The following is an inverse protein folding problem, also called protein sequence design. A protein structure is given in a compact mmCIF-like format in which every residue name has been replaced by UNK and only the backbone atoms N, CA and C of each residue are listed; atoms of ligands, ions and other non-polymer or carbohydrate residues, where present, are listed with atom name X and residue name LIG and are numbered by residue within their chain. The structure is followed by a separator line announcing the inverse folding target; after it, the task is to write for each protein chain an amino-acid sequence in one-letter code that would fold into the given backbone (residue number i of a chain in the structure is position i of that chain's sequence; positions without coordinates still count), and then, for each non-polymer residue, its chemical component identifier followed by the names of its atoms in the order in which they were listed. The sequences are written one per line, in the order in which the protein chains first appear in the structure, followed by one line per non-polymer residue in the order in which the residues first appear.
data_IF_638635612020
#
_entry.id   IF_638635612020
#
_cell.length_a   1.000
_cell.length_b   1.000
_cell.length_c   1.000
_cell.angle_alpha   90.00
_cell.angle_beta   90.00
_cell.angle_gamma   90.00
#
_symmetry.space_group_name_H-M   'P 1'
#
loop_
_entity.id
_entity.type
_entity.pdbx_description
1 polymer ?
#
# COMPACT_ATOMS: atom_id res chain seq x y z
N UNK A 1 7.85 5.13 -15.79
CA UNK A 1 8.26 4.80 -16.63
C UNK A 1 7.52 3.43 -17.21
N UNK A 2 7.53 2.26 -16.05
CA UNK A 2 7.49 1.30 -16.24
C UNK A 2 6.03 0.75 -17.02
N UNK A 3 4.87 1.19 -16.68
CA UNK A 3 3.59 0.91 -17.46
C UNK A 3 3.66 1.69 -18.60
N UNK A 4 4.30 3.07 -18.94
CA UNK A 4 4.58 3.28 -20.73
C UNK A 4 4.97 2.18 -21.89
N UNK A 5 6.04 1.45 -21.19
CA UNK A 5 7.35 0.89 -21.59
C UNK A 5 6.42 -0.49 -21.68
N UNK A 6 4.99 -0.91 -21.61
CA UNK A 6 4.38 -2.30 -21.52
C UNK A 6 4.75 -2.98 -20.03
N UNK A 7 5.36 -2.72 -19.75
CA UNK A 7 5.62 -3.49 -18.67
C UNK A 7 4.46 -3.46 -16.99
N UNK A 8 4.82 -4.32 -15.91
CA UNK A 8 3.77 -4.68 -15.32
C UNK A 8 4.60 -4.22 -14.28
N UNK A 9 3.45 -3.67 -12.84
CA UNK A 9 3.87 -3.28 -11.99
C UNK A 9 3.22 -4.06 -9.88
N UNK A 10 4.05 -4.73 -9.59
CA UNK A 10 3.52 -5.47 -8.60
C UNK A 10 3.63 -4.58 -7.05
N UNK A 11 2.71 -4.58 -6.49
CA UNK A 11 2.72 -3.98 -5.23
C UNK A 11 2.34 -5.15 -4.19
N UNK A 12 3.37 -5.53 -3.32
CA UNK A 12 3.04 -6.21 -2.15
C UNK A 12 2.82 -5.94 -0.81
N UNK A 13 1.33 -5.94 -1.03
CA UNK A 13 0.58 -4.93 0.35
C UNK A 13 -0.32 -6.22 1.04
N UNK A 14 -1.21 -5.57 1.80
CA UNK A 14 -1.75 -6.09 2.97
C UNK A 14 -3.35 -5.90 2.54
N UNK A 15 -4.39 -6.88 2.78
CA UNK A 15 -5.54 -6.72 1.99
C UNK A 15 -6.30 -5.53 2.54
N UNK A 16 -6.25 -5.09 3.48
CA UNK A 16 -6.60 -3.83 4.06
C UNK A 16 -5.81 -2.98 4.45
N UNK A 17 -6.12 -1.58 4.52
CA UNK A 17 -5.68 -0.59 5.20
C UNK A 17 -5.53 0.89 4.04
N UNK A 18 -3.85 1.04 4.12
CA UNK A 18 -3.40 2.02 3.52
C UNK A 18 -3.71 1.76 1.61
N UNK A 19 -4.10 0.35 1.17
CA UNK A 19 -4.44 -0.04 0.14
C UNK A 19 -5.15 0.33 -0.70
N UNK A 20 -6.62 1.05 0.13
CA UNK A 20 -7.44 1.53 -0.54
C UNK A 20 -7.48 2.90 -0.91
N UNK A 21 -6.73 3.92 -0.28
CA UNK A 21 -5.79 5.12 -0.68
C UNK A 21 -4.83 4.83 -1.97
N UNK A 22 -4.07 3.88 -1.92
CA UNK A 22 -3.40 3.54 -3.14
C UNK A 22 -4.43 3.46 -4.41
N UNK A 23 -5.42 2.83 -4.36
CA UNK A 23 -6.56 2.37 -5.38
C UNK A 23 -7.06 4.06 -5.84
N UNK A 24 -7.10 4.69 -5.17
CA UNK A 24 -7.84 6.02 -5.18
C UNK A 24 -6.62 6.97 -6.04
N UNK A 25 -5.78 7.22 -5.68
CA UNK A 25 -4.29 7.91 -5.59
C UNK A 25 -4.18 7.55 -6.82
N UNK A 26 -3.33 6.29 -7.08
CA UNK A 26 -3.44 5.24 -8.53
C UNK A 26 -4.25 5.13 -9.23
N UNK A 27 -5.33 5.07 -9.28
CA UNK A 27 -6.46 5.09 -10.61
C UNK A 27 -6.18 7.13 -10.95
N UNK A 28 -6.71 7.96 -10.07
CA UNK A 28 -6.78 9.26 -10.49
C UNK A 28 -5.28 9.70 -11.01
N UNK A 29 -4.20 9.36 -10.61
CA UNK A 29 -2.93 9.44 -11.44
C UNK A 29 -2.49 8.91 -12.48
N UNK A 30 -3.22 7.75 -13.32
CA UNK A 30 -2.58 7.09 -14.19
C UNK A 30 -3.88 7.52 -14.97
N UNK A 31 -5.18 8.37 -14.60
CA UNK A 31 -6.15 8.74 -15.39
C UNK A 31 -5.80 10.22 -16.32
N UNK A 32 -5.22 11.29 -15.35
CA UNK A 32 -3.98 11.75 -15.58
C UNK A 32 -3.00 11.51 -16.37
N UNK A 33 -2.83 10.88 -16.71
CA UNK A 33 -0.74 10.47 -17.20
C UNK A 33 -1.85 9.75 -18.51
N UNK A 34 -3.22 9.66 -19.02
CA UNK A 34 -3.47 8.74 -20.12
C UNK A 34 -3.30 7.74 -20.25
N UNK A 35 -3.00 6.96 -18.71
CA UNK A 35 -3.33 5.67 -18.92
C UNK A 35 -4.34 4.65 -18.44
N UNK A 36 -5.77 5.28 -18.57
CA UNK A 36 -7.15 5.16 -18.35
C UNK A 36 -7.54 3.51 -19.06
N UNK A 37 -6.79 2.38 -19.50
CA UNK A 37 -6.98 1.54 -20.12
C UNK A 37 -5.95 0.40 -19.58
N UNK A 38 -5.60 0.88 -18.37
CA UNK A 38 -4.15 -0.17 -17.74
C UNK A 38 -5.02 -0.72 -15.87
N UNK A 39 -5.69 -2.08 -16.51
CA UNK A 39 -6.15 -2.90 -15.15
C UNK A 39 -5.19 -2.33 -14.25
N UNK A 40 -6.24 -2.87 -12.55
CA UNK A 40 -5.81 -2.75 -11.50
C UNK A 40 -6.18 -4.33 -11.23
N UNK A 41 -5.79 -5.21 -10.86
CA UNK A 41 -6.08 -6.28 -10.33
C UNK A 41 -5.06 -6.26 -8.96
N UNK A 42 -6.54 -6.77 -7.84
CA UNK A 42 -6.68 -7.03 -6.80
C UNK A 42 -6.70 -8.27 -6.46
N UNK A 43 -5.49 -9.08 -5.41
CA UNK A 43 -5.57 -10.65 -5.51
C UNK A 43 -5.55 -10.81 -4.03
N UNK A 44 -6.48 -11.78 -3.27
CA UNK A 44 -6.14 -11.95 -2.22
C UNK A 44 -7.57 -12.49 -1.72
N UNK A 45 -7.33 -14.17 -0.91
CA UNK A 45 -8.48 -15.01 -0.78
C UNK A 45 -9.82 -13.92 -0.22
N UNK A 46 -9.36 -12.41 0.54
CA UNK A 46 -10.60 -12.00 1.44
C UNK A 46 -10.83 -10.59 0.30
N UNK A 47 -10.08 -10.58 -0.77
CA UNK A 47 -10.13 -9.54 -1.17
C UNK A 47 -11.53 -8.72 -1.26
N UNK A 48 -13.22 -9.79 -1.56
CA UNK A 48 -14.10 -9.36 -1.86
C UNK A 48 -14.59 -8.53 -0.59
N UNK A 49 -14.51 -9.59 0.55
CA UNK A 49 -14.59 -9.14 2.01
C UNK A 49 -14.32 -7.87 2.50
N UNK A 50 -12.78 -7.88 2.23
CA UNK A 50 -12.41 -6.48 2.44
C UNK A 50 -12.66 -4.97 2.05
N UNK A 51 -12.97 -5.32 0.59
CA UNK A 51 -14.04 -3.93 -0.22
C UNK A 51 -15.31 -3.67 0.28
N UNK A 52 -15.88 -5.13 1.01
CA UNK A 52 -17.60 -4.54 1.42
C UNK A 52 -17.42 -4.23 2.74
N UNK A 53 -16.38 -4.63 3.58
CA UNK A 53 -16.34 -3.92 4.60
C UNK A 53 -15.76 -2.47 4.83
N UNK A 54 -14.95 -2.20 3.68
CA UNK A 54 -14.79 -0.82 3.74
C UNK A 54 -15.83 0.14 3.47
N UNK A 55 -17.20 -0.28 2.88
CA UNK A 55 -17.95 0.44 2.49
C UNK A 55 -19.26 0.22 3.63
N UNK A 56 -18.91 -0.99 4.48
CA UNK A 56 -20.08 -1.19 5.63
C UNK A 56 -19.71 -0.11 6.86
N UNK A 57 -18.19 0.01 7.14
CA UNK A 57 -17.55 0.65 8.49
C UNK A 57 -17.01 2.40 7.77
N UNK A 58 -18.52 2.56 7.04
CA UNK A 58 -18.55 4.39 6.88
C UNK A 58 -18.79 4.90 8.02
N UNK A 59 -18.86 4.77 9.56
CA UNK A 59 -18.78 5.38 10.41
C UNK A 59 -17.40 5.91 11.36
N UNK A 60 -16.43 4.95 10.57
CA UNK A 60 -14.99 5.66 11.67
C UNK A 60 -14.40 6.09 10.19
N UNK A 61 -14.97 6.57 9.45
CA UNK A 61 -14.27 7.69 8.20
C UNK A 61 -14.38 9.01 8.16
N UNK A 62 -13.35 10.07 7.70
CA UNK A 62 -13.72 11.14 8.40
C UNK A 62 -14.82 11.92 7.77
N UNK A 63 -15.08 13.29 8.19
CA UNK A 63 -16.78 13.64 7.90
C UNK A 63 -17.10 13.85 6.56
N UNK A 64 -15.90 14.35 6.06
CA UNK A 64 -16.30 14.35 4.64
C UNK A 64 -16.95 13.24 3.93
N UNK A 65 -16.20 12.20 4.06
CA UNK A 65 -16.31 10.73 3.59
C UNK A 65 -17.80 10.15 4.27
N UNK A 66 -17.83 10.24 5.47
CA UNK A 66 -19.49 9.60 6.69
C UNK A 66 -20.69 10.57 5.66
N UNK A 67 -20.37 12.28 5.00
CA UNK A 67 -21.35 12.90 4.87
C UNK A 67 -21.47 12.15 3.40
N UNK A 68 -20.51 11.59 2.19
CA UNK A 68 -21.80 10.81 0.94
C UNK A 68 -22.01 9.77 1.76
N UNK A 69 -21.92 9.01 2.17
CA UNK A 69 -22.91 8.01 2.94
C UNK A 69 -24.31 8.02 3.29
N UNK A 70 -24.30 9.44 3.91
CA UNK A 70 -25.49 10.14 4.29
C UNK A 70 -26.54 10.69 2.45
N UNK A 71 -26.02 10.38 1.85
CA UNK A 71 -26.30 10.62 0.45
C UNK A 71 -26.78 9.75 -0.73
N UNK A 72 -26.73 8.81 -0.24
CA UNK A 72 -26.35 6.78 -0.80
C UNK A 72 -25.45 7.20 -1.75
N UNK A 73 -23.83 7.83 -1.29
CA UNK A 73 -22.96 7.43 -2.04
C UNK A 73 -21.80 6.75 -1.64
N UNK A 74 -20.82 5.98 -2.00
CA UNK A 74 -19.91 5.07 -2.01
C UNK A 74 -18.62 5.92 -1.42
N UNK A 75 -18.47 6.12 -0.20
CA UNK A 75 -17.32 6.90 0.40
C UNK A 75 -16.30 6.41 0.14
N UNK A 76 -15.65 5.47 -0.90
CA UNK A 76 -14.56 5.34 -1.23
C UNK A 76 -14.27 5.26 -2.78
N UNK A 77 -13.76 5.51 -3.48
CA UNK A 77 -13.99 5.76 -5.20
C UNK A 77 -13.44 4.22 -5.59
N UNK A 78 -13.18 3.11 -4.71
CA UNK A 78 -12.39 2.39 -5.23
C UNK A 78 -13.63 1.31 -5.36
N UNK A 79 -15.21 1.66 -4.93
CA UNK A 79 -16.46 0.67 -5.57
C UNK A 79 -16.39 1.06 -6.85
N UNK A 80 -16.68 2.24 -7.40
CA UNK A 80 -16.69 2.57 -8.60
C UNK A 80 -15.88 2.35 -9.53
N UNK A 81 -14.40 1.67 -9.33
CA UNK A 81 -13.10 1.28 -9.96
C UNK A 81 -13.71 -0.18 -10.28
N UNK A 82 -14.81 -0.83 -9.32
CA UNK A 82 -14.75 -2.13 -9.41
C UNK A 82 -15.87 -2.03 -10.42
N UNK A 83 -17.11 -1.30 -9.87
CA UNK A 83 -18.32 -1.13 -11.10
C UNK A 83 -18.03 -1.12 -12.00
N UNK A 84 -16.86 -0.14 -12.55
CA UNK A 84 -16.63 -0.07 -14.61
C UNK A 84 -15.12 -1.19 -14.65
N UNK A 85 -15.28 -2.51 -14.11
CA UNK A 85 -13.98 -3.12 -13.86
C UNK A 85 -12.93 -2.99 -13.99
N UNK A 86 -12.33 -1.53 -13.70
CA UNK A 86 -11.49 -0.76 -13.47
C UNK A 86 -10.23 -1.62 -12.56
N UNK A 87 -10.75 -1.87 -11.44
CA UNK A 87 -10.16 -2.85 -10.56
C UNK A 87 -11.08 -4.13 -10.25
N UNK A 88 -10.44 -4.84 -10.41
CA UNK A 88 -11.04 -6.32 -10.40
C UNK A 88 -10.24 -6.93 -9.39
N UNK A 89 -11.24 -7.70 -8.60
CA UNK A 89 -10.01 -8.42 -7.14
C UNK A 89 -10.52 -9.91 -7.83
N UNK A 90 -9.61 -11.07 -7.57
CA UNK A 90 -9.79 -12.32 -7.75
C UNK A 90 -9.27 -13.13 -6.23
N UNK A 91 -9.63 -14.14 -5.92
CA UNK A 91 -9.37 -14.80 -4.53
C UNK A 91 -7.79 -15.42 -5.02
N UNK A 92 -7.16 -15.80 -5.96
CA UNK A 92 -6.10 -16.22 -6.23
C UNK A 92 -5.55 -15.86 -7.01
N UNK A 93 -4.01 -15.88 -7.65
CA UNK A 93 -3.66 -16.01 -8.93
C UNK A 93 -3.83 -17.01 -9.65
N UNK A 94 -4.76 -17.87 -8.98
CA UNK A 94 -5.26 -19.42 -10.31
C UNK A 94 -6.84 -18.75 -9.93
N UNK A 95 -7.59 -18.42 -9.71
CA UNK A 95 -8.77 -18.25 -9.33
C UNK A 95 -9.31 -18.52 -10.89
N UNK A 96 -10.39 -18.89 -11.12
CA UNK A 96 -10.88 -19.06 -12.14
C UNK A 96 -11.49 -17.73 -12.77
N UNK A 97 -11.30 -17.49 -14.13
CA UNK A 97 -11.32 -16.07 -15.07
C UNK A 97 -10.45 -14.95 -15.14
N UNK A 98 -9.04 -14.81 -13.58
CA UNK A 98 -7.78 -14.28 -13.61
C UNK A 98 -7.05 -14.33 -14.92
N UNK A 99 -6.93 -15.48 -15.73
CA UNK A 99 -5.94 -15.72 -16.68
C UNK A 99 -6.81 -15.19 -18.13
N UNK A 100 -7.97 -15.40 -18.33
CA UNK A 100 -9.03 -14.33 -19.36
C UNK A 100 -8.56 -13.22 -19.79
N UNK A 101 -8.54 -12.19 -18.39
CA UNK A 101 -9.18 -11.12 -18.05
C UNK A 101 -7.12 -10.48 -18.03
N UNK A 102 -5.92 -10.96 -17.64
CA UNK A 102 -5.17 -10.69 -17.76
C UNK A 102 -4.61 -10.20 -18.84
N UNK A 103 -4.16 -9.17 -18.61
CA UNK A 103 -2.71 -8.46 -19.38
C UNK A 103 -2.22 -7.31 -19.39
N UNK A 104 -1.18 -7.27 -20.16
CA UNK A 104 -0.09 -6.56 -19.79
C UNK A 104 0.03 -4.97 -20.88
N UNK A 105 0.30 -3.70 -20.06
CA UNK A 105 0.55 -4.12 -18.94
C UNK A 105 -0.81 -3.96 -17.87
N UNK A 106 -0.19 -3.99 -16.55
CA UNK A 106 -0.96 -3.98 -15.32
C UNK A 106 -0.67 -3.75 -14.14
N UNK A 107 -1.18 -3.06 -12.92
CA UNK A 107 -0.83 -3.33 -11.98
C UNK A 107 -1.42 -4.39 -11.31
N UNK A 108 -0.73 -4.73 -10.27
CA UNK A 108 -1.11 -6.09 -9.24
C UNK A 108 -1.15 -5.68 -7.98
N UNK A 109 -1.33 -5.33 -7.38
CA UNK A 109 -2.06 -5.85 -6.11
C UNK A 109 -2.38 -6.88 -5.43
N UNK A 110 -0.69 -7.55 -4.38
CA UNK A 110 -0.98 -8.97 -3.92
C UNK A 110 -0.21 -9.56 -2.92
N UNK A 111 -1.01 -9.81 -1.59
CA UNK A 111 -0.14 -10.17 -0.14
C UNK A 111 0.63 -11.32 -0.82
N UNK A 112 1.68 -11.32 -0.01
CA UNK A 112 2.36 -10.60 1.41
C UNK A 112 3.16 -9.70 1.22
N UNK A 113 3.45 -8.57 2.05
CA UNK A 113 5.06 -7.85 1.56
C UNK A 113 5.94 -8.35 2.08
N UNK A 114 6.26 -9.29 2.83
CA UNK A 114 7.24 -10.30 3.12
C UNK A 114 7.71 -10.99 2.22
N UNK A 115 7.04 -11.66 1.27
CA UNK A 115 7.19 -12.12 -0.25
C UNK A 115 7.98 -13.55 0.39
N UNK A 116 7.45 -14.35 1.81
CA UNK A 116 7.31 -15.67 2.29
C UNK A 116 6.10 -16.83 1.91
N UNK A 117 5.06 -15.88 2.04
CA UNK A 117 3.64 -16.68 1.40
C UNK A 117 2.80 -15.86 0.57
N UNK A 118 1.54 -16.48 0.18
CA UNK A 118 0.85 -15.48 -1.08
C UNK A 118 0.89 -15.53 -2.48
N UNK A 119 0.28 -14.77 -3.24
CA UNK A 119 0.52 -14.70 -4.58
C UNK A 119 1.64 -13.66 -4.61
N UNK A 120 1.86 -12.80 -4.28
CA UNK A 120 2.79 -11.78 -4.24
C UNK A 120 4.55 -12.65 -4.65
N UNK A 121 4.49 -14.05 -3.91
CA UNK A 121 5.59 -14.80 -4.54
C UNK A 121 5.74 -14.95 -5.77
N UNK A 122 4.46 -15.58 -6.48
CA UNK A 122 4.28 -16.35 -7.47
C UNK A 122 4.28 -15.63 -9.13
N UNK A 123 4.03 -14.53 -8.65
CA UNK A 123 4.22 -12.79 -9.51
C UNK A 123 5.96 -12.43 -9.36
N UNK A 124 6.79 -12.72 -8.55
CA UNK A 124 8.21 -12.72 -8.29
C UNK A 124 8.91 -13.40 -8.96
N UNK A 125 8.18 -14.46 -9.01
CA UNK A 125 9.10 -15.68 -9.73
C UNK A 125 8.40 -15.62 -11.91
N UNK A 126 7.60 -15.13 -11.63
CA UNK A 126 6.54 -15.17 -13.19
C UNK A 126 7.55 -13.59 -13.90
N UNK A 127 7.95 -13.01 -12.83
CA UNK A 127 8.57 -11.50 -13.50
C UNK A 127 9.76 -11.05 -13.33
N UNK A 128 10.02 -11.83 -12.38
CA UNK A 128 11.87 -11.25 -12.09
C UNK A 128 12.94 -11.59 -13.11
N UNK A 129 12.63 -12.08 -13.56
CA UNK A 129 13.83 -12.10 -14.83
C UNK A 129 13.27 -11.26 -15.92
N UNK A 130 12.43 -10.23 -15.89
CA UNK A 130 12.18 -9.37 -16.83
C UNK A 130 12.76 -8.16 -16.24
N UNK A 131 13.18 -7.20 -16.79
CA UNK A 131 13.55 -5.55 -16.53
C UNK A 131 12.05 -5.01 -16.67
N UNK A 132 12.04 -5.44 -17.20
CA UNK A 132 10.31 -4.40 -17.84
C UNK A 132 9.32 -4.26 -16.47
N UNK A 133 9.36 -5.31 -16.33
CA UNK A 133 8.47 -5.32 -14.38
C UNK A 133 9.06 -4.22 -13.84
N UNK A 134 8.24 -4.03 -12.44
CA UNK A 134 8.67 -3.52 -11.53
C UNK A 134 8.45 -3.57 -10.28
N UNK A 135 8.97 -4.36 -8.86
CA UNK A 135 7.61 -4.47 -7.63
C UNK A 135 8.19 -3.20 -7.10
N UNK A 136 7.16 -2.49 -5.99
CA UNK A 136 7.29 -1.65 -5.45
C UNK A 136 6.70 -1.81 -3.73
N UNK A 137 7.45 -1.97 -2.96
CA UNK A 137 7.20 -2.23 -1.60
C UNK A 137 7.04 -0.63 -0.67
N UNK A 138 5.44 -0.58 -0.27
CA UNK A 138 4.51 0.43 0.81
C UNK A 138 4.93 0.28 1.80
N UNK A 139 5.07 -0.79 2.08
CA UNK A 139 5.10 -1.10 3.71
C UNK A 139 6.56 -0.90 4.54
N UNK A 140 6.43 -0.07 5.44
CA UNK A 140 7.80 0.74 6.14
C UNK A 140 8.17 -0.72 7.19
N UNK A 141 7.29 -1.89 7.66
CA UNK A 141 7.88 -2.57 8.92
C UNK A 141 8.36 -3.67 8.02
N UNK A 142 8.67 -3.87 6.76
CA UNK A 142 9.64 -5.09 5.95
C UNK A 142 10.89 -4.50 5.49
N UNK A 143 11.83 -5.72 5.84
CA UNK A 143 13.32 -5.16 4.73
C UNK A 143 13.16 -5.18 3.89
N UNK A 144 12.69 -4.36 2.49
CA UNK A 144 11.92 -5.58 1.38
C UNK A 144 13.33 -5.78 0.48
N UNK A 145 14.79 -5.40 1.44
CA UNK A 145 16.04 -6.29 0.78
C UNK A 145 16.04 -7.77 1.53
N UNK A 146 15.73 -8.03 2.15
CA UNK A 146 15.60 -9.45 2.95
C UNK A 146 14.32 -10.22 2.15
N UNK A 147 13.38 -9.59 1.82
CA UNK A 147 12.07 -9.84 1.64
C UNK A 147 12.71 -10.45 -0.28
N UNK A 148 13.43 -9.58 -1.18
CA UNK A 148 13.95 -9.98 -2.16
C UNK A 148 15.40 -10.91 -2.63
N UNK A 149 16.23 -11.56 -1.14
CA UNK A 149 17.16 -11.60 -1.00
C UNK A 149 17.16 -13.46 -1.92
N UNK A 150 15.98 -14.16 -1.22
CA UNK A 150 16.01 -15.44 -1.87
C UNK A 150 15.83 -15.65 -3.90
N UNK A 151 14.87 -14.58 -4.20
CA UNK A 151 14.93 -14.50 -5.69
C UNK A 151 15.93 -13.62 -6.52
N UNK A 152 17.33 -13.41 -5.62
CA UNK A 152 18.32 -13.30 -6.51
C UNK A 152 18.82 -14.32 -7.25
N UNK A 153 19.33 -14.10 -8.15
CA UNK A 153 19.54 -12.55 -9.29
C UNK A 153 18.04 -12.10 -9.60
N UNK A 154 17.79 -10.74 -9.67
CA UNK A 154 16.71 -10.24 -10.12
C UNK A 154 16.96 -8.88 -10.90
N UNK A 155 16.29 -9.70 -12.24
CA UNK A 155 15.85 -8.41 -13.14
C UNK A 155 15.20 -7.41 -13.07
N UNK A 156 14.02 -7.63 -12.58
CA UNK A 156 12.87 -6.86 -12.43
C UNK A 156 13.67 -6.07 -11.01
N UNK A 157 13.19 -4.46 -11.53
CA UNK A 157 13.38 -3.25 -11.06
C UNK A 157 12.64 -3.69 -9.53
N UNK A 158 12.87 -3.00 -8.47
CA UNK A 158 12.69 -2.91 -7.02
C UNK A 158 12.79 -1.83 -6.51
N UNK A 159 11.63 -1.13 -6.29
CA UNK A 159 11.70 0.42 -5.53
C UNK A 159 11.15 0.11 -4.10
N UNK A 160 11.31 0.80 -3.33
CA UNK A 160 11.18 0.56 -1.71
C UNK A 160 10.28 2.91 -1.58
N UNK A 161 9.43 2.61 -1.38
CA UNK A 161 8.50 3.78 -1.13
C UNK A 161 7.62 3.80 -0.01
N UNK A 162 8.13 3.59 1.54
CA UNK A 162 7.47 3.20 2.37
C UNK A 162 6.10 4.19 2.44
N UNK A 163 5.09 3.89 2.93
CA UNK A 163 3.89 5.13 3.41
C UNK A 163 3.72 4.75 4.88
N UNK A 164 3.74 5.20 5.91
CA UNK A 164 4.08 5.54 7.61
C UNK A 164 2.82 6.44 7.32
N UNK A 165 1.60 6.05 7.97
CA UNK A 165 0.65 7.23 8.74
C UNK A 165 0.84 7.46 9.96
N UNK A 166 2.09 6.96 10.60
CA UNK A 166 2.01 6.72 12.04
C UNK A 166 2.29 8.12 12.26
N UNK A 167 2.24 8.72 13.75
CA UNK A 167 2.82 10.01 13.82
C UNK A 167 4.27 9.95 14.01
N UNK A 168 4.61 11.17 13.61
CA UNK A 168 6.35 11.60 13.39
C UNK A 168 6.83 12.68 14.26
N UNK A 169 7.83 12.41 14.79
CA UNK A 169 8.08 12.77 16.16
C UNK A 169 8.12 14.62 16.50
N UNK A 170 7.82 15.11 15.33
CA UNK A 170 7.66 16.57 15.33
C UNK A 170 6.13 16.72 15.50
N UNK A 171 4.96 16.03 15.04
CA UNK A 171 3.64 15.33 15.61
C UNK A 171 3.70 15.16 16.83
N UNK A 172 4.18 14.74 17.19
CA UNK A 172 4.86 14.07 18.70
C UNK A 172 5.26 14.61 19.40
N UNK A 173 5.99 15.32 19.83
CA UNK A 173 6.81 16.42 20.36
C UNK A 173 5.03 17.36 20.69
N UNK A 174 4.86 18.21 19.61
CA UNK A 174 3.54 18.94 19.76
C UNK A 174 2.46 18.44 20.63
N UNK A 175 1.79 17.70 19.91
CA UNK A 175 0.75 16.50 21.16
C UNK A 175 1.36 16.62 22.74
N UNK A 176 2.48 16.44 22.77
CA UNK A 176 2.99 16.26 24.58
C UNK A 176 3.37 18.11 25.09
N UNK A 177 4.01 19.07 23.83
CA UNK A 177 3.30 19.70 24.56
C UNK A 177 2.16 20.73 24.96
N UNK A 178 0.93 20.12 23.79
CA UNK A 178 -0.23 21.08 23.94
C UNK A 178 -1.24 20.28 25.24
N UNK A 179 -0.95 18.26 25.11
CA UNK A 179 -1.27 17.86 25.87
C UNK A 179 -1.01 17.83 27.55
N UNK A 180 0.42 18.41 27.73
CA UNK A 180 1.52 18.43 29.09
C UNK A 180 0.73 17.28 29.71
N UNK A 181 0.78 16.12 29.75
CA UNK A 181 0.43 14.84 30.49
C UNK A 181 1.44 14.92 31.88
N UNK A 182 1.23 14.77 33.00
CA UNK A 182 1.16 14.23 34.20
C UNK A 182 2.79 13.05 34.08
N UNK A 183 2.16 12.19 33.84
CA UNK A 183 3.54 11.06 33.11
C UNK A 183 3.47 10.71 32.20
N UNK A 184 4.34 10.68 31.52
CA UNK A 184 4.47 10.33 30.07
C UNK A 184 5.85 9.45 29.88
N UNK A 185 5.01 8.02 29.53
CA UNK A 185 5.57 6.70 29.20
C UNK A 185 6.18 6.29 27.60
N UNK A 186 7.52 6.42 27.70
CA UNK A 186 8.36 6.91 26.21
C UNK A 186 9.17 5.28 25.85
N UNK A 187 9.01 4.48 24.58
CA UNK A 187 9.78 3.77 24.33
C UNK A 187 11.79 4.00 24.29
N UNK A 188 12.29 3.61 25.05
CA UNK A 188 13.81 4.11 24.89
C UNK A 188 14.48 4.41 23.65
N UNK A 189 13.82 3.54 22.85
CA UNK A 189 14.52 4.04 21.26
C UNK A 189 13.80 4.97 20.74
N UNK A 190 12.66 6.20 21.43
CA UNK A 190 12.57 6.97 20.75
C UNK A 190 12.91 8.36 21.23
N UNK A 191 13.54 8.09 23.02
CA UNK A 191 14.81 8.98 23.61
C UNK A 191 16.04 9.32 23.30
N UNK A 192 16.12 8.67 21.68
CA UNK A 192 17.79 9.00 21.54
C UNK A 192 17.44 8.98 19.96
N UNK A 193 18.70 10.00 19.35
CA UNK A 193 18.55 9.68 17.70
C UNK A 193 18.94 8.26 17.49
N UNK A 194 18.32 7.14 16.08
CA UNK A 194 18.50 6.63 15.64
C UNK A 194 20.10 6.25 15.85
N UNK A 195 20.42 4.97 15.40
CA UNK A 195 21.73 4.99 15.72
C UNK A 195 22.52 4.70 14.16
N UNK A 196 21.49 4.34 13.01
CA UNK A 196 22.17 5.05 11.91
C UNK A 196 22.00 6.38 11.33
N UNK A 197 21.36 7.16 12.76
CA UNK A 197 22.01 8.60 11.65
C UNK A 197 21.97 9.90 13.14
N UNK A 198 22.90 9.55 13.97
CA UNK A 198 23.17 10.10 15.44
C UNK A 198 23.50 11.57 15.45
N UNK A 199 23.14 12.26 14.44
CA UNK A 199 23.20 13.39 14.34
C UNK A 199 21.48 13.93 13.78
N UNK A 200 20.75 13.40 13.62
CA UNK A 200 18.77 13.71 13.79
C UNK A 200 18.60 13.91 15.00
N UNK A 201 19.07 14.86 15.82
CA UNK A 201 18.43 14.98 17.28
C UNK A 201 16.72 15.61 16.99
N UNK A 202 16.09 15.51 16.26
CA UNK A 202 14.59 16.08 15.46
C UNK A 202 13.73 14.50 15.29
N UNK A 203 14.45 13.53 15.30
CA UNK A 203 13.81 11.76 15.85
C UNK A 203 14.18 11.96 17.27
N UNK A 204 13.92 12.23 18.23
CA UNK A 204 13.65 12.14 19.75
C UNK A 204 12.01 13.09 20.02
N UNK A 205 11.92 12.35 21.35
CA UNK A 205 10.18 12.66 21.81
C UNK A 205 11.21 13.03 23.28
N UNK A 206 10.87 14.53 23.08
CA UNK A 206 10.90 15.43 24.30
C UNK A 206 10.62 15.00 25.99
N UNK A 207 10.88 14.62 26.74
CA UNK A 207 10.40 13.91 28.17
C UNK A 207 9.72 15.22 28.85
N UNK A 208 10.05 16.23 28.16
CA UNK A 208 9.98 17.78 29.07
C UNK A 208 8.79 18.70 28.36
N UNK A 209 7.69 18.26 28.93
CA UNK A 209 6.95 20.38 29.30
C UNK A 209 8.21 21.19 29.64
#
# INVERSE_FOLDING_TARGET
MTLRSGGCVLIPCYPSGVVYDLFECLSTHLDKSGLTQIPLFFISPVAETSLAYSNILAEWLSTGKQNKVYLPEEPFPHAFLVKNSRLKHFTSAWAEGFSTEYRQPCVVFCGHPSLRFGDAVHFVQMWGNSPQHTIIFTEPDFPYLEALAPFQPLAMKAVHCPIDTSLNFTQANKLIRDLKPENLVVPESYTQPPYTAPHRLDLVIESTG
#
